data_IF_372611853583
#
_entry.id   IF_372611853583
#
_cell.length_a   1.000
_cell.length_b   1.000
_cell.length_c   1.000
_cell.angle_alpha   90.00
_cell.angle_beta   90.00
_cell.angle_gamma   90.00
#
_symmetry.space_group_name_H-M   'P 1'
#
loop_
_entity.id
_entity.type
_entity.pdbx_description
1 polymer ?
#
# COMPACT_ATOMS: atom_id res chain seq x y z
N UNK A 1 23.32 -8.91 17.01
CA UNK A 1 23.89 -7.48 17.26
C UNK A 1 24.52 -6.82 15.87
N UNK A 2 24.42 -6.14 14.69
CA UNK A 2 23.32 -4.97 14.93
C UNK A 2 23.47 -4.71 13.66
N UNK A 3 22.13 -4.06 13.16
CA UNK A 3 22.16 -3.33 11.70
C UNK A 3 21.19 -2.63 11.51
N UNK A 4 20.66 -1.40 12.18
CA UNK A 4 20.26 -0.10 11.57
C UNK A 4 21.19 0.55 10.77
N UNK A 5 21.07 0.70 9.37
CA UNK A 5 21.51 1.87 8.70
C UNK A 5 20.46 2.40 7.75
N UNK A 6 19.89 3.51 7.56
CA UNK A 6 18.61 4.17 6.60
C UNK A 6 19.34 4.99 5.59
N UNK A 7 19.74 4.61 4.06
CA UNK A 7 19.58 5.80 3.12
C UNK A 7 20.19 4.91 2.40
N UNK A 8 18.95 5.00 1.62
CA UNK A 8 19.29 4.85 -0.10
C UNK A 8 18.65 5.95 -0.55
N UNK A 9 19.15 7.34 -0.82
CA UNK A 9 18.46 8.19 -1.72
C UNK A 9 18.91 8.49 -3.42
N UNK A 10 19.70 7.41 -3.86
CA UNK A 10 20.25 7.45 -5.17
C UNK A 10 19.95 6.22 -6.43
N UNK A 11 18.71 5.42 -5.50
CA UNK A 11 19.20 3.60 -6.48
C UNK A 11 17.79 3.40 -6.95
N UNK A 12 16.36 4.25 -5.89
CA UNK A 12 15.11 3.46 -6.38
C UNK A 12 14.73 2.64 -5.54
N UNK A 13 14.83 2.29 -3.89
CA UNK A 13 13.82 1.52 -3.44
C UNK A 13 13.52 0.28 -3.10
N UNK A 14 14.27 -0.58 -2.53
CA UNK A 14 13.50 -1.80 -2.70
C UNK A 14 13.32 -2.48 -0.74
N UNK A 15 11.63 -2.51 -0.63
CA UNK A 15 12.00 -2.74 1.23
C UNK A 15 10.61 -3.91 0.58
N UNK A 16 10.22 -4.83 1.58
CA UNK A 16 9.08 -5.73 1.98
C UNK A 16 8.44 -4.74 3.12
N UNK A 17 7.10 -4.43 3.00
CA UNK A 17 6.45 -4.23 3.88
C UNK A 17 7.03 -2.62 4.49
N UNK A 18 6.52 -1.51 3.34
CA UNK A 18 6.10 -0.35 4.32
C UNK A 18 4.59 0.15 3.72
N UNK A 19 3.54 0.18 5.09
CA UNK A 19 2.42 -0.09 4.80
C UNK A 19 2.14 1.63 4.39
N UNK A 20 2.57 2.52 4.36
CA UNK A 20 2.54 3.96 4.09
C UNK A 20 3.59 4.32 3.12
N UNK A 21 3.58 5.50 2.47
CA UNK A 21 4.39 5.84 2.18
C UNK A 21 4.28 8.18 1.44
N UNK A 22 5.50 8.12 1.12
CA UNK A 22 4.90 9.51 0.42
C UNK A 22 5.33 9.94 -1.01
N UNK A 23 4.71 10.69 -2.10
CA UNK A 23 4.85 11.01 -3.25
C UNK A 23 4.92 12.46 -3.64
N UNK A 24 6.02 13.10 -3.97
CA UNK A 24 6.09 14.42 -3.73
C UNK A 24 6.77 14.65 -5.66
N UNK A 25 5.97 15.88 -5.81
CA UNK A 25 7.25 16.46 -7.29
C UNK A 25 5.61 16.38 -8.15
N UNK A 26 5.58 17.32 -9.39
CA UNK A 26 4.40 17.24 -10.20
C UNK A 26 3.17 17.74 -9.39
N UNK A 27 3.57 19.07 -8.48
CA UNK A 27 2.51 19.15 -7.12
C UNK A 27 2.25 18.50 -6.83
N UNK A 28 2.00 17.26 -6.69
CA UNK A 28 1.95 16.35 -5.34
C UNK A 28 3.06 16.66 -4.03
N UNK A 29 2.37 16.61 -3.17
CA UNK A 29 3.03 16.35 -1.98
C UNK A 29 1.82 15.78 -1.24
N UNK A 30 2.21 14.25 -1.03
CA UNK A 30 1.65 13.16 -0.28
C UNK A 30 2.07 12.46 0.88
N UNK A 31 1.75 12.24 1.89
CA UNK A 31 2.57 11.79 2.85
C UNK A 31 1.70 10.66 3.52
N UNK A 32 2.35 10.09 4.34
CA UNK A 32 1.33 8.88 5.11
C UNK A 32 0.68 8.30 4.27
N UNK A 33 0.49 7.85 3.23
CA UNK A 33 -0.29 7.02 1.69
C UNK A 33 -0.16 6.20 2.23
N UNK A 34 -1.07 5.09 1.96
CA UNK A 34 -1.43 3.76 1.94
C UNK A 34 -0.92 3.02 0.76
N UNK A 35 0.29 2.26 1.29
CA UNK A 35 0.57 1.23 -0.33
C UNK A 35 0.00 0.49 -0.62
N UNK A 36 -0.58 -0.25 -1.55
CA UNK A 36 -1.37 -1.15 -2.28
C UNK A 36 -0.21 -1.64 -3.35
N UNK A 37 -0.76 -3.17 -3.31
CA UNK A 37 -0.32 -4.00 -4.07
C UNK A 37 -0.90 -3.95 -5.28
N UNK A 38 -0.96 -3.78 -6.95
CA UNK A 38 -1.52 -3.83 -7.78
C UNK A 38 -1.85 -4.84 -8.15
N UNK A 39 -1.54 -6.36 -7.59
CA UNK A 39 -1.81 -7.73 -7.74
C UNK A 39 -3.12 -7.96 -7.25
N UNK A 40 -3.37 -7.29 -6.03
CA UNK A 40 -4.72 -7.36 -5.45
C UNK A 40 -5.98 -6.21 -5.69
N UNK A 41 -5.36 -5.36 -7.05
CA UNK A 41 -6.88 -4.89 -7.54
C UNK A 41 -7.78 -5.05 -8.27
N UNK A 42 -8.77 -5.40 -7.54
CA UNK A 42 -9.64 -6.01 -8.81
C UNK A 42 -10.44 -4.94 -9.88
N UNK A 43 -10.40 -5.25 -11.21
CA UNK A 43 -11.38 -4.71 -12.36
C UNK A 43 -12.01 -3.90 -12.13
N UNK A 44 -12.48 -3.81 -10.75
CA UNK A 44 -13.78 -2.77 -10.51
C UNK A 44 -13.24 -1.75 -9.31
N UNK A 45 -11.57 -2.09 -9.19
CA UNK A 45 -11.04 -0.73 -8.68
C UNK A 45 -10.95 -1.11 -7.37
N UNK A 46 -11.23 -2.05 -6.54
CA UNK A 46 -11.39 -2.90 -5.15
C UNK A 46 -10.33 -3.21 -5.13
N UNK A 47 -9.40 -2.89 -4.10
CA UNK A 47 -8.32 -3.40 -3.40
C UNK A 47 -8.24 -3.72 -2.25
N UNK A 48 -8.52 -5.64 -2.48
CA UNK A 48 -8.21 -6.61 -1.45
C UNK A 48 -7.34 -7.13 -0.40
N UNK A 49 -6.65 -6.32 0.44
CA UNK A 49 -5.66 -6.66 1.57
C UNK A 49 -6.50 -7.66 2.70
N UNK A 50 -7.05 -9.00 2.45
CA UNK A 50 -7.35 -9.54 3.47
C UNK A 50 -6.11 -10.41 4.77
N UNK A 51 -5.02 -9.02 4.71
CA UNK A 51 -4.15 -9.81 5.56
C UNK A 51 -4.22 -10.75 6.54
N UNK A 52 -4.12 -12.24 5.86
CA UNK A 52 -3.70 -13.66 5.88
C UNK A 52 -4.58 -13.76 7.44
N UNK A 53 -5.55 -13.88 7.69
CA UNK A 53 -6.10 -14.76 8.60
C UNK A 53 -5.85 -15.25 9.94
N UNK A 54 -5.27 -14.44 11.36
CA UNK A 54 -5.43 -15.01 12.21
C UNK A 54 -3.96 -15.04 12.86
N UNK A 55 -3.36 -13.57 13.00
CA UNK A 55 -2.51 -13.35 13.47
C UNK A 55 -2.98 -13.02 15.24
N UNK A 56 -2.32 -13.29 16.58
CA UNK A 56 -2.54 -12.99 17.66
C UNK A 56 -2.06 -11.47 17.62
N UNK A 57 -2.51 -10.24 17.45
CA UNK A 57 -2.36 -8.99 17.70
C UNK A 57 -1.58 -8.46 16.48
N UNK A 58 -2.14 -7.35 15.84
CA UNK A 58 -1.45 -6.24 14.63
C UNK A 58 -0.13 -6.04 15.26
N UNK A 59 0.81 -6.06 14.07
CA UNK A 59 2.10 -5.21 14.47
C UNK A 59 1.91 -3.70 14.77
N UNK A 60 2.49 -3.16 15.46
CA UNK A 60 2.80 -1.49 16.10
C UNK A 60 2.69 -0.72 14.27
N UNK A 61 3.38 -1.32 13.36
CA UNK A 61 3.82 -0.41 12.33
C UNK A 61 2.10 -1.00 11.27
N UNK A 62 1.16 -1.71 11.66
CA UNK A 62 -0.18 -1.89 11.08
C UNK A 62 -0.91 -1.08 11.60
N UNK A 63 -1.05 -1.07 13.13
CA UNK A 63 -1.43 -0.02 13.70
C UNK A 63 -1.49 1.53 13.09
N UNK A 64 -0.06 1.79 13.23
CA UNK A 64 0.19 2.80 12.38
C UNK A 64 -0.42 3.21 10.62
N UNK A 65 -0.58 1.97 9.96
CA UNK A 65 -1.09 1.86 9.09
C UNK A 65 -2.81 2.08 9.26
N UNK A 66 -3.32 1.47 10.35
CA UNK A 66 -4.99 1.53 10.06
C UNK A 66 -5.06 2.92 10.77
N UNK A 67 -4.45 3.68 11.46
CA UNK A 67 -4.79 5.13 11.74
C UNK A 67 -4.02 5.72 11.04
N UNK A 68 -3.44 5.84 10.36
CA UNK A 68 -3.16 6.65 8.91
C UNK A 68 -4.25 6.59 7.69
N UNK A 69 -5.06 5.19 7.96
CA UNK A 69 -6.04 5.04 6.94
C UNK A 69 -7.19 5.98 7.20
N UNK A 70 -7.34 6.68 8.47
CA UNK A 70 -8.63 7.56 8.89
C UNK A 70 -7.84 8.97 8.52
N UNK A 71 -7.35 9.48 7.82
CA UNK A 71 -7.10 10.45 7.53
C UNK A 71 -6.58 10.71 5.80
N UNK A 72 -6.70 9.63 5.43
CA UNK A 72 -6.49 9.44 3.80
C UNK A 72 -7.41 10.31 3.07
N UNK A 73 -7.06 10.66 1.65
CA UNK A 73 -7.44 11.04 0.16
C UNK A 73 -6.77 10.39 -0.68
N UNK A 74 -5.52 9.53 -0.89
CA UNK A 74 -4.87 9.03 -1.65
C UNK A 74 -4.59 7.99 -1.75
N UNK A 75 -4.23 6.68 -2.44
CA UNK A 75 -3.10 5.58 -2.08
C UNK A 75 -2.30 5.48 -3.30
N UNK A 76 -1.27 5.15 -2.81
CA UNK A 76 0.11 4.87 -3.73
C UNK A 76 0.02 3.11 -4.05
N UNK A 77 -0.18 3.07 -5.25
CA UNK A 77 -0.27 1.64 -5.90
C UNK A 77 1.16 1.15 -6.24
N UNK A 78 1.56 0.27 -6.08
CA UNK A 78 3.25 -0.74 -6.63
C UNK A 78 2.49 -1.43 -7.17
N UNK A 79 3.66 -1.85 -8.09
CA UNK A 79 3.43 -2.63 -9.57
C UNK A 79 3.61 -4.34 -8.44
N UNK A 80 2.35 -5.24 -8.83
CA UNK A 80 2.86 -6.46 -8.44
C UNK A 80 1.85 -7.20 -9.47
N UNK A 81 1.77 -8.37 -9.91
CA UNK A 81 1.04 -8.94 -10.72
C UNK A 81 0.74 -10.50 -10.21
N UNK A 82 -0.04 -11.28 -10.47
CA UNK A 82 -0.59 -12.40 -10.39
C UNK A 82 -0.30 -13.49 -11.39
N UNK A 83 1.10 -14.69 -11.57
CA UNK A 83 1.18 -15.67 -12.80
C UNK A 83 0.00 -16.22 -12.51
N UNK A 84 -0.21 -17.07 -13.77
CA UNK A 84 -1.17 -18.32 -14.00
C UNK A 84 -1.09 -19.43 -13.11
N UNK A 85 -0.17 -19.55 -12.13
CA UNK A 85 -0.10 -20.49 -10.83
C UNK A 85 -1.11 -19.58 -9.87
N UNK A 86 -1.58 -18.80 -9.68
CA UNK A 86 -1.52 -17.39 -9.04
C UNK A 86 -0.52 -17.00 -7.71
N UNK A 87 0.77 -17.04 -7.98
CA UNK A 87 1.26 -16.62 -7.18
C UNK A 87 1.77 -15.24 -7.67
N UNK A 88 1.90 -14.44 -5.90
CA UNK A 88 2.21 -13.04 -6.48
C UNK A 88 3.38 -12.85 -6.67
N UNK A 89 3.78 -11.82 -7.77
CA UNK A 89 5.47 -11.28 -8.02
C UNK A 89 5.28 -9.83 -7.97
N UNK A 90 5.93 -8.65 -7.84
CA UNK A 90 6.07 -7.72 -7.94
C UNK A 90 7.66 -6.81 -8.16
N UNK A 91 7.71 -5.59 -8.79
CA UNK A 91 9.17 -5.29 -8.69
C UNK A 91 9.40 -4.17 -7.42
N UNK A 92 7.79 -3.70 -6.77
CA UNK A 92 7.75 -2.83 -6.02
C UNK A 92 7.87 -1.27 -6.55
N UNK A 93 7.90 -1.63 -7.86
CA UNK A 93 7.93 0.46 -8.36
C UNK A 93 6.46 0.98 -8.31
N UNK A 94 6.80 1.87 -7.77
CA UNK A 94 5.75 2.98 -8.05
C UNK A 94 4.89 2.86 -9.37
N UNK A 95 3.52 2.63 -9.77
CA UNK A 95 2.76 2.80 -10.93
C UNK A 95 1.81 3.82 -11.15
N UNK A 96 0.42 3.97 -9.88
CA UNK A 96 0.18 4.85 -9.89
C UNK A 96 -0.27 5.45 -8.60
N UNK A 97 -0.84 6.71 -8.72
CA UNK A 97 -1.27 7.56 -7.79
C UNK A 97 -3.01 7.42 -7.93
N UNK A 98 -3.76 6.81 -6.77
CA UNK A 98 -5.10 6.70 -6.53
C UNK A 98 -6.06 7.97 -5.84
N UNK A 99 -6.72 8.07 -6.02
CA UNK A 99 -8.04 8.53 -4.95
C UNK A 99 -8.57 7.84 -4.27
N UNK A 100 -8.81 7.65 -2.56
CA UNK A 100 -9.56 6.44 -2.13
C UNK A 100 -10.94 7.45 -2.21
N UNK A 101 -12.21 6.34 -2.24
CA UNK A 101 -13.32 6.78 -2.22
C UNK A 101 -13.97 6.33 -1.01
N UNK A 102 -13.48 5.00 -0.19
CA UNK A 102 -13.98 4.69 0.91
C UNK A 102 -12.84 3.43 1.04
N UNK A 103 -12.89 2.95 2.25
CA UNK A 103 -12.02 2.00 3.11
C UNK A 103 -13.13 0.90 3.99
N UNK A 104 -12.90 -0.17 4.26
CA UNK A 104 -13.68 -0.89 5.25
C UNK A 104 -12.49 -1.69 6.17
N UNK A 105 -12.79 -1.62 7.09
CA UNK A 105 -12.05 -2.40 7.69
C UNK A 105 -13.09 -3.07 9.10
N UNK A 106 -12.56 -4.65 8.65
CA UNK A 106 -13.01 -5.70 9.20
C UNK A 106 -12.70 -6.34 10.61
N UNK A 107 -13.36 -6.75 11.30
CA UNK A 107 -13.52 -7.79 12.32
C UNK A 107 -11.44 -7.95 12.55
N UNK A 108 -11.48 -9.04 11.78
CA UNK A 108 -10.13 -9.25 12.03
C UNK A 108 -8.85 -8.50 11.26
N UNK A 109 -9.22 -6.70 11.11
CA UNK A 109 -8.44 -6.10 10.72
C UNK A 109 -7.93 -6.36 9.10
N UNK A 110 -8.72 -7.11 8.81
CA UNK A 110 -8.74 -6.73 6.78
C UNK A 110 -8.88 -5.82 6.49
N UNK A 111 -8.27 -5.29 5.53
CA UNK A 111 -8.81 -3.28 4.90
C UNK A 111 -9.15 -3.89 3.28
N UNK A 112 -10.19 -3.15 2.84
CA UNK A 112 -10.60 -3.01 1.53
C UNK A 112 -10.85 -1.49 1.57
N UNK A 113 -10.20 -1.15 0.02
CA UNK A 113 -10.16 -0.15 -0.53
C UNK A 113 -11.01 0.14 -1.98
N UNK A 114 -11.91 1.08 -2.11
CA UNK A 114 -12.25 1.59 -2.98
C UNK A 114 -11.59 2.92 -4.10
N UNK A 115 -11.07 2.46 -5.02
CA UNK A 115 -9.69 3.32 -5.88
C UNK A 115 -11.00 3.90 -6.89
N UNK A 116 -10.48 5.25 -6.64
CA UNK A 116 -11.39 6.45 -7.32
C UNK A 116 -10.63 6.86 -8.36
N UNK A 117 -10.67 7.74 -8.98
CA UNK A 117 -9.56 8.47 -10.17
C UNK A 117 -8.19 8.52 -10.05
N UNK A 118 -7.61 7.88 -10.99
CA UNK A 118 -5.77 8.15 -10.87
C UNK A 118 -5.28 8.95 -11.22
N UNK A 119 -4.68 10.33 -10.37
CA UNK A 119 -4.22 11.28 -10.05
C UNK A 119 -2.76 11.58 -10.57
N UNK A 120 -2.06 10.29 -10.65
CA UNK A 120 -0.80 9.68 -11.42
C UNK A 120 0.07 8.65 -11.64
N UNK A 121 0.59 8.49 -12.51
CA UNK A 121 1.69 7.22 -13.10
C UNK A 121 2.76 7.46 -12.08
#
# INVERSE_FOLDING_TARGET
MTMIRIRDLRTGFTYRSAWTGFAKGGGLNISNAPILHSARIGADRVYEDPFKRTRHGFSEKYEQFLKALRSLEHALVRHGGRDETGKMFGTGKLIAIYEILSHEIDAEGGVMFRLGQRIAS
#
